data_IF_652126617581
#
_entry.id   IF_652126617581
#
_cell.length_a   1.000
_cell.length_b   1.000
_cell.length_c   1.000
_cell.angle_alpha   90.00
_cell.angle_beta   90.00
_cell.angle_gamma   90.00
#
_symmetry.space_group_name_H-M   'P 1'
#
loop_
_entity.id
_entity.type
_entity.pdbx_description
1 polymer ?
#
# COMPACT_ATOMS: atom_id res chain seq x y z
N UNK A 1 -5.32 12.34 9.37
CA UNK A 1 -5.65 11.01 8.61
C UNK A 1 -5.37 9.89 9.66
N UNK A 2 -5.93 8.75 9.89
CA UNK A 2 -6.30 8.30 11.14
C UNK A 2 -4.72 7.10 11.01
N UNK A 3 -4.27 7.11 9.85
CA UNK A 3 -3.25 5.82 9.81
C UNK A 3 -1.66 7.16 10.22
N UNK A 4 -2.11 8.08 10.17
CA UNK A 4 -1.06 8.91 11.07
C UNK A 4 -0.42 8.73 12.31
N UNK A 5 -1.66 8.48 13.10
CA UNK A 5 -1.57 8.67 14.56
C UNK A 5 -0.47 6.97 15.03
N UNK A 6 0.43 7.14 15.76
CA UNK A 6 0.96 6.50 16.29
C UNK A 6 0.40 5.09 17.11
N UNK A 7 -0.41 5.41 17.24
CA UNK A 7 -1.23 4.21 17.77
C UNK A 7 -1.84 3.33 16.98
N UNK A 8 -1.52 3.50 15.68
CA UNK A 8 -1.78 1.91 14.93
C UNK A 8 -0.60 1.96 14.11
N UNK A 9 -0.86 0.66 14.38
CA UNK A 9 0.37 -0.87 13.98
C UNK A 9 -0.11 -1.48 12.82
N UNK A 10 -1.02 -1.93 12.34
CA UNK A 10 -1.58 -2.47 11.15
C UNK A 10 -2.67 -2.20 10.51
N UNK A 11 -2.97 -2.44 8.69
CA UNK A 11 -4.34 -2.15 8.42
C UNK A 11 -4.58 -3.12 7.47
N UNK A 12 -5.91 -3.74 7.62
CA UNK A 12 -6.55 -4.66 7.50
C UNK A 12 -7.61 -4.25 5.86
N UNK A 13 -6.94 -3.86 4.50
CA UNK A 13 -7.46 -3.54 3.89
C UNK A 13 -8.18 -4.49 2.34
N UNK A 14 -8.94 -4.08 1.68
CA UNK A 14 -9.43 -4.87 0.21
C UNK A 14 -8.27 -5.28 -0.69
N UNK A 15 -7.11 -4.34 -0.56
CA UNK A 15 -6.14 -3.88 -1.49
C UNK A 15 -7.00 -2.98 -3.11
N UNK A 16 -7.95 -1.97 -2.42
CA UNK A 16 -7.72 -0.77 -3.95
C UNK A 16 -6.55 -0.11 -3.91
N UNK A 17 -6.35 0.35 -5.28
CA UNK A 17 -5.15 1.28 -5.69
C UNK A 17 -5.31 2.27 -4.75
N UNK A 18 -6.18 3.10 -4.49
CA UNK A 18 -6.22 4.41 -3.70
C UNK A 18 -6.06 4.32 -2.33
N UNK A 19 -6.21 3.38 -1.72
CA UNK A 19 -6.10 2.83 -0.20
C UNK A 19 -4.62 2.76 0.05
N UNK A 20 -4.11 1.88 -1.05
CA UNK A 20 -3.09 1.65 -0.66
C UNK A 20 -1.85 2.42 -1.16
N UNK A 21 -1.83 3.67 -1.67
CA UNK A 21 -1.53 4.59 -1.64
C UNK A 21 -1.77 5.38 -0.29
N UNK A 22 -2.92 5.39 0.30
CA UNK A 22 -3.09 6.26 1.70
C UNK A 22 -1.96 5.69 2.68
N UNK A 23 -2.12 4.02 2.83
CA UNK A 23 -1.52 3.63 3.59
C UNK A 23 -0.10 3.66 3.76
N UNK A 24 0.21 3.32 2.09
CA UNK A 24 2.20 3.63 2.05
C UNK A 24 2.29 5.29 2.21
N UNK A 25 1.10 6.18 2.55
CA UNK A 25 2.09 7.07 2.91
C UNK A 25 2.11 7.44 4.58
N UNK A 26 0.68 6.47 4.84
CA UNK A 26 0.61 6.89 6.38
C UNK A 26 1.59 5.70 7.14
N UNK A 27 2.68 4.80 6.18
CA UNK A 27 3.76 4.02 6.73
C UNK A 27 3.53 3.07 7.98
N UNK A 28 2.45 2.48 7.24
CA UNK A 28 1.38 0.86 8.08
C UNK A 28 1.26 0.64 7.81
N UNK A 29 2.09 -0.73 8.03
CA UNK A 29 2.35 -2.31 7.55
C UNK A 29 0.57 -2.77 6.89
N UNK A 30 0.61 -3.03 5.71
CA UNK A 30 -0.97 -3.60 5.19
C UNK A 30 -0.89 -5.03 5.45
N UNK A 31 -2.24 -5.90 5.78
CA UNK A 31 -2.76 -6.61 5.86
C UNK A 31 -3.72 -6.60 4.78
N UNK A 32 -3.61 -7.68 3.63
CA UNK A 32 -4.47 -7.62 2.39
C UNK A 32 -5.59 -9.22 2.61
N UNK A 33 -6.50 -8.43 2.23
CA UNK A 33 -8.13 -9.29 1.68
C UNK A 33 -8.74 -9.07 0.54
N UNK A 34 -8.05 -9.52 -0.84
CA UNK A 34 -8.80 -8.48 -2.10
C UNK A 34 -9.67 -9.57 -2.37
N UNK A 35 -10.98 -8.85 -2.58
CA UNK A 35 -12.21 -8.93 -2.58
C UNK A 35 -12.87 -9.17 -4.26
N UNK A 36 -12.23 -8.13 -5.00
CA UNK A 36 -13.24 -7.70 -6.31
C UNK A 36 -12.11 -6.87 -7.16
N UNK A 37 -12.36 -7.24 -8.17
CA UNK A 37 -11.73 -6.03 -9.55
C UNK A 37 -10.09 -6.17 -9.47
N UNK A 38 -9.43 -5.29 -9.41
CA UNK A 38 -7.99 -4.85 -9.73
C UNK A 38 -7.45 -5.34 -8.18
N UNK A 39 -8.15 -5.48 -6.64
CA UNK A 39 -7.68 -6.37 -5.39
C UNK A 39 -7.03 -7.08 -6.02
N UNK A 40 -7.01 -8.49 -6.62
CA UNK A 40 -6.46 -9.52 -6.98
C UNK A 40 -4.94 -9.08 -7.83
N UNK A 41 -4.56 -8.14 -8.22
CA UNK A 41 -3.32 -7.65 -9.06
C UNK A 41 -2.76 -6.80 -8.06
N UNK A 42 -3.42 -6.29 -7.53
CA UNK A 42 -2.55 -5.16 -6.55
C UNK A 42 -2.18 -6.48 -5.09
N UNK A 43 -3.10 -7.32 -5.16
CA UNK A 43 -2.33 -8.44 -3.69
C UNK A 43 -1.39 -9.28 -4.65
N UNK A 44 -0.90 -9.09 -5.90
CA UNK A 44 0.84 -10.04 -6.40
C UNK A 44 1.30 -9.37 -6.83
N UNK A 45 0.97 -8.31 -6.75
CA UNK A 45 2.31 -7.08 -7.03
C UNK A 45 2.88 -6.74 -5.55
N UNK A 46 1.95 -6.52 -4.63
CA UNK A 46 2.32 -6.16 -2.94
C UNK A 46 2.56 -7.25 -2.31
N UNK A 47 2.04 -7.87 -2.08
CA UNK A 47 2.41 -9.29 -1.66
C UNK A 47 3.34 -10.39 -2.02
N UNK A 48 3.01 -10.70 -3.40
CA UNK A 48 4.16 -11.92 -4.04
C UNK A 48 5.06 -11.65 -4.63
N UNK A 49 4.92 -10.47 -5.11
CA UNK A 49 6.39 -10.01 -6.24
C UNK A 49 7.27 -8.72 -4.77
N UNK A 50 6.83 -7.74 -4.30
CA UNK A 50 7.46 -7.14 -3.66
C UNK A 50 7.32 -7.26 -1.87
N UNK A 51 6.84 -8.72 -1.51
CA UNK A 51 7.11 -8.72 -0.21
C UNK A 51 6.77 -7.48 0.50
N UNK A 52 5.50 -6.42 0.65
CA UNK A 52 5.77 -5.44 1.25
C UNK A 52 3.97 -5.23 2.12
N UNK A 53 3.71 -6.67 1.87
CA UNK A 53 2.28 -7.44 2.80
C UNK A 53 2.09 -8.54 3.19
N UNK A 54 1.11 -8.61 4.17
CA UNK A 54 0.84 -10.16 4.77
C UNK A 54 -0.58 -10.56 3.99
N UNK A 55 -1.42 -11.64 3.24
CA UNK A 55 -1.64 -11.86 2.61
C UNK A 55 -2.80 -12.52 4.08
N UNK A 56 -4.22 -12.37 3.93
CA UNK A 56 -4.78 -12.45 4.96
C UNK A 56 -6.32 -14.03 4.42
N UNK A 57 -6.88 -13.45 3.71
CA UNK A 57 -7.92 -13.78 2.68
C UNK A 57 -8.45 -13.60 1.56
N UNK A 58 -9.16 -14.46 0.83
CA UNK A 58 -9.63 -13.49 -0.53
C UNK A 58 -10.81 -13.95 -0.65
N UNK A 59 -11.44 -13.21 -1.43
CA UNK A 59 -12.67 -13.34 -1.87
C UNK A 59 -13.51 -12.81 -1.37
N UNK A 60 -15.02 -12.15 -1.73
CA UNK A 60 -16.17 -11.32 -0.98
C UNK A 60 -16.94 -12.11 -0.18
N UNK A 61 -16.80 -13.48 -0.34
CA UNK A 61 -17.88 -14.37 0.38
C UNK A 61 -16.95 -15.63 1.48
N UNK A 62 -15.95 -15.19 1.70
CA UNK A 62 -15.07 -15.83 2.24
C UNK A 62 -15.07 -15.24 3.52
N UNK A 63 -15.13 -15.95 4.47
CA UNK A 63 -15.21 -15.73 6.16
C UNK A 63 -13.71 -16.14 6.46
N UNK A 64 -12.45 -15.46 6.90
CA UNK A 64 -11.57 -15.96 8.01
C UNK A 64 -11.62 -16.71 9.24
N UNK A 65 -11.12 -17.35 9.40
CA UNK A 65 -10.86 -18.09 10.72
C UNK A 65 -10.38 -16.98 12.05
N UNK A 66 -11.11 -16.86 12.91
CA UNK A 66 -10.97 -15.78 13.54
C UNK A 66 -9.58 -15.92 14.90
N UNK A 67 -9.21 -17.22 14.98
CA UNK A 67 -7.86 -17.42 15.66
C UNK A 67 -6.51 -17.00 14.55
N UNK A 68 -7.22 -17.81 13.31
CA UNK A 68 -5.72 -17.40 12.43
C UNK A 68 -6.07 -15.63 12.28
N UNK A 69 -6.68 -14.88 12.46
CA UNK A 69 -7.30 -13.60 12.11
C UNK A 69 -6.12 -12.89 12.76
N UNK A 70 -6.70 -13.42 14.65
CA UNK A 70 -6.29 -12.69 15.59
C UNK A 70 -4.39 -12.17 15.93
N UNK A 71 -4.31 -13.75 14.95
CA UNK A 71 -2.61 -13.90 14.99
C UNK A 71 -1.90 -13.10 14.19
N UNK A 72 -2.15 -13.27 13.22
CA UNK A 72 -1.99 -12.43 11.94
C UNK A 72 -1.70 -10.74 12.50
N UNK A 73 -2.49 -10.66 12.95
CA UNK A 73 -3.10 -9.40 13.79
C UNK A 73 -1.90 -8.73 14.80
N UNK A 74 -1.58 -9.87 15.92
CA UNK A 74 -0.57 -9.76 16.72
C UNK A 74 0.62 -9.75 16.47
N UNK A 75 1.36 -10.53 15.24
CA UNK A 75 2.27 -10.99 14.55
C UNK A 75 2.67 -9.46 14.17
N UNK A 76 1.63 -8.82 13.20
CA UNK A 76 2.23 -8.11 12.18
C UNK A 76 2.16 -6.39 13.04
N UNK A 77 2.50 -6.80 14.26
CA UNK A 77 2.80 -5.79 15.41
C UNK A 77 4.47 -5.58 15.27
N UNK A 78 5.12 -6.44 15.30
CA UNK A 78 6.11 -6.75 14.97
C UNK A 78 7.23 -6.07 14.23
N UNK A 79 8.12 -4.98 14.40
CA UNK A 79 8.83 -3.84 14.38
C UNK A 79 9.87 -4.27 13.02
N UNK A 80 10.13 -5.68 13.56
CA UNK A 80 11.54 -6.22 13.04
C UNK A 80 10.86 -7.14 11.09
N UNK A 81 9.71 -7.23 11.27
CA UNK A 81 9.26 -7.72 10.08
C UNK A 81 9.71 -7.50 8.86
N UNK A 82 10.01 -8.54 8.45
CA UNK A 82 10.32 -8.32 6.76
C UNK A 82 9.54 -7.27 6.07
N UNK A 83 8.01 -7.82 6.11
CA UNK A 83 7.42 -7.01 5.04
C UNK A 83 7.38 -5.62 5.54
N UNK A 84 7.41 -5.54 7.03
CA UNK A 84 7.46 -3.77 7.60
C UNK A 84 8.43 -2.97 6.67
N UNK A 85 9.76 -3.29 6.63
CA UNK A 85 11.46 -2.98 6.65
C UNK A 85 10.93 -3.01 5.21
N UNK A 86 10.23 -3.53 4.60
CA UNK A 86 10.52 -3.57 3.14
C UNK A 86 9.34 -2.51 2.52
N UNK A 87 7.61 -2.51 3.31
CA UNK A 87 6.97 -1.09 3.09
C UNK A 87 7.76 0.20 3.02
N UNK A 88 8.63 0.07 4.26
CA UNK A 88 8.96 1.35 4.47
C UNK A 88 9.65 2.06 3.34
N UNK A 89 10.55 0.89 3.00
CA UNK A 89 11.44 0.99 1.38
C UNK A 89 10.82 1.69 0.27
N UNK A 90 9.52 0.94 0.29
CA UNK A 90 9.05 1.27 -0.77
C UNK A 90 8.07 2.99 -0.75
N UNK A 91 7.76 3.22 1.04
CA UNK A 91 7.50 4.35 0.93
C UNK A 91 8.25 5.65 0.74
N UNK A 92 9.65 5.49 1.10
CA UNK A 92 10.20 6.39 1.05
C UNK A 92 10.77 6.40 -0.57
N UNK A 93 10.77 5.52 -1.30
CA UNK A 93 10.85 5.74 -2.53
C UNK A 93 10.03 6.38 -3.34
N UNK A 94 8.63 6.15 -3.00
CA UNK A 94 6.96 7.18 -3.39
C UNK A 94 7.22 8.14 -3.00
N UNK A 95 7.70 8.79 -1.51
CA UNK A 95 7.88 10.07 -1.27
C UNK A 95 8.61 11.16 -2.41
N UNK A 96 9.91 9.96 -2.15
CA UNK A 96 11.26 11.02 -3.22
C UNK A 96 11.04 10.89 -4.73
N UNK A 97 10.05 9.93 -5.38
CA UNK A 97 9.22 10.40 -6.90
C UNK A 97 8.54 11.42 -6.45
N UNK A 98 7.82 11.53 -5.86
CA UNK A 98 6.71 12.83 -5.60
C UNK A 98 7.08 13.53 -5.10
N UNK A 99 8.43 14.26 -4.70
CA UNK A 99 9.26 15.30 -4.05
C UNK A 99 9.69 16.21 -5.06
N UNK A 100 9.79 17.79 -5.05
CA UNK A 100 9.97 18.49 -6.48
C UNK A 100 11.63 17.55 -6.54
N UNK A 101 11.32 17.68 -7.72
CA UNK A 101 12.81 16.75 -8.61
C UNK A 101 12.52 15.60 -8.65
N UNK A 102 11.88 14.77 -8.16
CA UNK A 102 11.40 13.86 -8.16
C UNK A 102 10.70 13.25 -9.39
N UNK A 103 10.80 11.72 -9.64
CA UNK A 103 10.60 11.26 -11.03
C UNK A 103 9.04 11.61 -11.70
N UNK A 104 8.61 11.33 -10.59
CA UNK A 104 6.47 11.47 -10.80
C UNK A 104 6.70 13.02 -10.45
N UNK A 105 7.20 13.96 -9.93
CA UNK A 105 7.18 15.35 -10.00
C UNK A 105 7.58 15.70 -11.61
N UNK A 106 8.42 15.43 -12.20
CA UNK A 106 8.77 15.70 -13.40
C UNK A 106 7.59 15.17 -14.30
N UNK A 107 7.63 14.08 -14.15
CA UNK A 107 6.66 13.36 -15.47
C UNK A 107 5.49 14.59 -15.48
N UNK A 108 4.93 14.93 -14.29
CA UNK A 108 3.62 15.35 -14.42
C UNK A 108 4.25 17.00 -14.66
N UNK A 109 5.05 17.86 -14.64
CA UNK A 109 5.76 18.87 -14.57
C UNK A 109 5.99 18.48 -16.67
N UNK A 110 6.55 17.68 -17.70
CA UNK A 110 6.51 17.14 -18.71
C UNK A 110 5.25 17.23 -19.34
N UNK A 111 4.07 16.40 -18.30
CA UNK A 111 2.86 16.52 -19.20
C UNK A 111 2.13 17.32 -19.04
N UNK A 112 2.43 18.54 -18.41
CA UNK A 112 1.83 19.68 -18.24
C UNK A 112 2.42 20.80 -19.34
N UNK A 113 3.93 20.52 -19.88
CA UNK A 113 4.15 21.44 -20.69
C UNK A 113 3.77 20.84 -22.37
N UNK A 114 3.11 19.62 -22.35
CA UNK A 114 2.85 18.95 -23.21
C UNK A 114 1.50 19.76 -23.53
N UNK A 115 0.30 19.70 -22.32
CA UNK A 115 -0.95 20.07 -22.91
C UNK A 115 -0.93 21.21 -23.10
N UNK A 116 -0.04 22.25 -22.49
CA UNK A 116 0.31 23.91 -22.87
C UNK A 116 0.63 24.46 -24.02
N UNK A 117 0.91 23.25 -24.82
CA UNK A 117 1.55 23.44 -26.45
C UNK A 117 0.75 22.93 -27.00
N UNK A 118 -0.78 22.03 -26.52
CA UNK A 118 -1.45 21.31 -27.35
C UNK A 118 -2.72 22.53 -27.17
N UNK A 119 -2.97 24.14 -26.73
CA UNK A 119 -3.57 25.01 -26.26
C UNK A 119 -3.04 25.61 -27.36
N UNK A 120 -4.27 26.46 -27.68
CA UNK A 120 -3.62 27.80 -28.72
C UNK A 120 -3.29 29.16 -27.82
#
# INVERSE_FOLDING_TARGET
MILKHRAVGSYLCHLGWGSLLEFLMGGVLLLGWPMQSDHFFNKQLIVDELGAAIPVCEGLGTIPDSAKLAQIFADSLQLNRPERIQWMKIRDKALNAAQQGGSSYKALDDLATQISHLIP
#
